data_IF_295617218059
#
_entry.id   IF_295617218059
#
_cell.length_a   1.000
_cell.length_b   1.000
_cell.length_c   1.000
_cell.angle_alpha   90.00
_cell.angle_beta   90.00
_cell.angle_gamma   90.00
#
_symmetry.space_group_name_H-M   'P 1'
#
loop_
_entity.id
_entity.type
_entity.pdbx_description
1 polymer ?
#
# COMPACT_ATOMS: atom_id res chain seq x y z
N UNK A 1 -16.81 -15.25 15.37
CA UNK A 1 -16.83 -14.87 13.88
C UNK A 1 -15.44 -14.91 13.14
N UNK A 2 -15.19 -15.20 12.19
CA UNK A 2 -14.29 -14.80 11.39
C UNK A 2 -14.44 -13.36 11.17
N UNK A 3 -13.08 -12.47 11.12
CA UNK A 3 -13.02 -11.04 10.82
C UNK A 3 -13.37 -11.15 9.72
N UNK A 4 -14.42 -10.62 8.79
CA UNK A 4 -14.66 -10.66 7.18
C UNK A 4 -13.70 -9.20 6.75
N UNK A 5 -12.73 -9.64 5.80
CA UNK A 5 -12.04 -8.32 5.04
C UNK A 5 -12.34 -8.70 3.93
N UNK A 6 -11.94 -7.71 3.02
CA UNK A 6 -11.94 -7.52 1.42
C UNK A 6 -10.97 -6.64 1.24
N UNK A 7 -10.90 -6.62 -0.27
CA UNK A 7 -9.58 -5.91 -1.05
C UNK A 7 -9.91 -4.88 -2.04
N UNK A 8 -9.47 -3.68 -1.83
CA UNK A 8 -9.55 -2.77 -2.61
C UNK A 8 -8.54 -2.25 -3.56
N UNK A 9 -8.55 -1.87 -4.78
CA UNK A 9 -7.55 -1.52 -5.83
C UNK A 9 -8.02 -0.20 -5.97
N UNK A 10 -7.57 1.11 -5.14
CA UNK A 10 -7.82 2.49 -5.26
C UNK A 10 -7.27 3.46 -6.23
N UNK A 11 -7.40 4.24 -7.08
CA UNK A 11 -6.38 5.09 -7.64
C UNK A 11 -6.90 6.22 -8.35
N UNK A 12 -5.99 7.08 -8.54
CA UNK A 12 -6.17 8.11 -9.46
C UNK A 12 -5.06 8.34 -10.30
N UNK A 13 -4.70 8.26 -11.76
CA UNK A 13 -3.29 8.38 -11.97
C UNK A 13 -3.18 9.71 -13.28
N UNK A 14 -2.37 9.94 -13.95
CA UNK A 14 -2.36 10.97 -14.63
C UNK A 14 -2.11 10.24 -15.71
N UNK A 15 -3.15 10.19 -16.83
CA UNK A 15 -2.55 9.47 -18.49
C UNK A 15 -1.32 10.17 -18.67
N UNK A 16 -1.68 10.85 -18.78
CA UNK A 16 0.03 12.03 -19.64
C UNK A 16 0.74 12.93 -18.65
N UNK A 17 1.98 13.25 -18.62
CA UNK A 17 2.52 14.07 -17.83
C UNK A 17 2.11 15.45 -18.19
N UNK A 18 2.02 16.33 -17.37
CA UNK A 18 1.41 18.07 -17.47
C UNK A 18 -0.30 17.66 -18.17
N UNK A 19 -0.77 16.72 -18.46
CA UNK A 19 -2.18 16.87 -18.64
C UNK A 19 -3.12 16.41 -17.02
N UNK A 20 -2.98 17.77 -16.83
CA UNK A 20 -3.90 17.85 -15.25
C UNK A 20 -5.42 17.29 -15.40
N UNK A 21 -6.18 17.12 -16.60
CA UNK A 21 -7.32 17.20 -16.74
C UNK A 21 -7.78 15.70 -17.44
N UNK A 22 -6.73 15.10 -18.34
CA UNK A 22 -6.73 13.74 -18.65
C UNK A 22 -6.10 12.57 -17.30
N UNK A 23 -7.24 11.95 -16.73
CA UNK A 23 -7.11 11.55 -15.40
C UNK A 23 -7.83 9.84 -15.40
N UNK A 24 -6.97 8.63 -14.74
CA UNK A 24 -7.63 6.98 -15.12
C UNK A 24 -8.14 7.08 -13.53
N UNK A 25 -9.15 6.81 -13.27
CA UNK A 25 -9.65 6.82 -12.25
C UNK A 25 -9.77 4.87 -12.13
N UNK A 26 -9.54 4.40 -11.15
CA UNK A 26 -9.05 2.95 -10.69
C UNK A 26 -10.12 2.54 -9.43
N UNK A 27 -11.08 1.77 -9.31
CA UNK A 27 -11.91 1.54 -8.01
C UNK A 27 -12.31 -0.03 -8.26
N UNK A 28 -11.61 -0.60 -8.09
CA UNK A 28 -12.03 -2.43 -7.89
C UNK A 28 -12.45 -3.37 -6.87
N UNK A 29 -13.22 -3.68 -6.22
CA UNK A 29 -13.55 -4.49 -4.92
C UNK A 29 -12.99 -5.78 -5.27
N UNK A 30 -12.71 -6.95 -4.41
CA UNK A 30 -12.29 -8.16 -4.76
C UNK A 30 -12.54 -8.67 -3.10
N UNK A 31 -13.35 -9.85 -3.45
CA UNK A 31 -14.10 -10.50 -1.91
C UNK A 31 -14.31 -12.09 -2.87
N UNK A 32 -13.84 -13.21 -1.26
CA UNK A 32 -13.43 -14.10 -1.43
C UNK A 32 -13.49 -15.13 -0.22
N UNK A 33 -14.43 -16.03 -0.04
CA UNK A 33 -14.77 -16.63 1.23
C UNK A 33 -13.05 -16.81 2.23
N UNK A 34 -11.82 -17.35 1.24
CA UNK A 34 -10.90 -17.15 1.18
C UNK A 34 -10.16 -15.78 1.27
N UNK A 35 -9.83 -14.94 2.29
CA UNK A 35 -9.51 -13.54 1.84
C UNK A 35 -7.69 -13.89 1.59
N UNK A 36 -7.16 -14.67 1.46
CA UNK A 36 -5.96 -14.66 0.35
C UNK A 36 -6.06 -15.28 -1.07
N UNK A 37 -7.18 -15.72 -1.39
CA UNK A 37 -7.44 -15.41 -2.75
C UNK A 37 -7.93 -13.95 -2.90
N UNK A 38 -8.60 -13.72 -2.29
CA UNK A 38 -8.95 -12.07 -2.41
C UNK A 38 -7.99 -11.06 -2.61
N UNK A 39 -7.13 -11.29 -1.71
CA UNK A 39 -5.56 -10.51 -1.65
C UNK A 39 -4.95 -10.95 -2.83
N UNK A 40 -4.69 -12.17 -3.10
CA UNK A 40 -3.82 -12.23 -4.66
C UNK A 40 -4.55 -11.69 -5.86
N UNK A 41 -5.83 -11.68 -5.96
CA UNK A 41 -6.78 -10.92 -7.04
C UNK A 41 -6.36 -9.62 -6.98
N UNK A 42 -6.61 -9.05 -5.89
CA UNK A 42 -6.26 -7.48 -6.15
C UNK A 42 -4.96 -7.47 -6.02
N UNK A 43 -4.17 -7.67 -5.48
CA UNK A 43 -2.15 -7.57 -6.16
C UNK A 43 -1.94 -8.39 -7.59
N UNK A 44 -3.10 -8.85 -7.98
CA UNK A 44 -2.66 -9.17 -9.23
C UNK A 44 -3.18 -7.96 -10.55
N UNK A 45 -4.71 -7.68 -10.17
CA UNK A 45 -4.90 -6.97 -10.68
C UNK A 45 -3.75 -5.18 -10.82
N UNK A 46 -3.89 -5.03 -9.23
CA UNK A 46 -2.60 -3.67 -9.33
C UNK A 46 -1.64 -3.96 -10.13
N UNK A 47 -0.89 -5.02 -10.04
CA UNK A 47 0.52 -5.45 -10.73
C UNK A 47 0.08 -5.23 -12.42
N UNK A 48 -1.21 -5.86 -12.82
CA UNK A 48 -1.71 -5.61 -14.51
C UNK A 48 -1.45 -3.91 -14.93
N UNK A 49 -1.61 -3.30 -13.73
CA UNK A 49 -1.43 -1.89 -13.81
C UNK A 49 0.03 -1.13 -14.17
N UNK A 50 0.98 -1.80 -13.29
CA UNK A 50 2.00 -1.56 -13.35
C UNK A 50 2.77 -2.06 -14.33
N UNK A 51 2.44 -3.24 -15.11
CA UNK A 51 3.10 -3.57 -16.53
C UNK A 51 2.75 -2.69 -17.17
N UNK A 52 1.63 -2.63 -17.25
CA UNK A 52 0.62 -1.74 -18.74
C UNK A 52 1.34 -0.43 -18.43
N UNK A 53 1.51 0.42 -17.28
CA UNK A 53 2.00 1.43 -17.27
C UNK A 53 3.61 1.63 -18.25
N UNK A 54 4.13 0.46 -17.37
CA UNK A 54 5.83 0.15 -18.23
C UNK A 54 5.74 -0.02 -19.29
N UNK A 55 5.04 -0.88 -19.74
CA UNK A 55 4.95 -1.17 -21.12
C UNK A 55 5.11 0.16 -21.96
N UNK A 56 3.48 0.97 -21.79
CA UNK A 56 3.85 2.42 -22.22
C UNK A 56 5.07 2.94 -22.38
N UNK A 57 5.50 2.66 -21.87
CA UNK A 57 7.23 3.39 -21.62
C UNK A 57 8.53 2.57 -22.29
N UNK A 58 8.04 1.33 -22.44
CA UNK A 58 8.87 0.27 -23.26
C UNK A 58 9.58 -0.19 -22.51
N UNK A 59 9.52 -0.23 -21.23
CA UNK A 59 9.74 -0.71 -19.59
C UNK A 59 9.58 -1.92 -19.45
N UNK A 60 10.33 -2.86 -18.51
CA UNK A 60 9.67 -4.00 -17.98
C UNK A 60 9.31 -4.03 -16.00
N UNK A 61 8.70 -4.58 -15.38
CA UNK A 61 9.18 -4.76 -13.99
C UNK A 61 10.69 -5.30 -13.37
N UNK A 62 11.30 -4.47 -12.95
CA UNK A 62 12.75 -4.80 -12.03
C UNK A 62 12.08 -4.96 -11.02
N UNK A 63 11.78 -3.87 -10.05
CA UNK A 63 11.78 -3.79 -8.61
C UNK A 63 10.97 -2.21 -8.42
N UNK A 64 10.05 -2.55 -7.02
CA UNK A 64 9.70 -1.55 -6.59
C UNK A 64 9.68 -0.12 -6.55
N UNK A 65 11.16 0.22 -6.02
CA UNK A 65 12.08 1.25 -6.37
C UNK A 65 12.18 1.99 -7.61
N UNK A 66 12.22 1.09 -8.76
CA UNK A 66 12.42 1.56 -9.92
C UNK A 66 11.81 1.66 -10.65
N UNK A 67 10.47 0.85 -10.49
CA UNK A 67 8.52 1.35 -10.76
C UNK A 67 8.45 2.71 -10.56
N UNK A 68 8.46 2.85 -8.89
CA UNK A 68 8.30 4.45 -8.57
C UNK A 68 8.99 5.39 -9.72
N UNK A 69 10.20 5.35 -9.72
CA UNK A 69 11.00 6.47 -10.85
C UNK A 69 10.53 6.49 -12.23
N UNK A 70 9.99 4.95 -12.96
CA UNK A 70 9.75 5.02 -13.99
C UNK A 70 8.58 5.91 -14.24
N UNK A 71 7.87 5.53 -13.05
CA UNK A 71 5.94 5.76 -13.10
C UNK A 71 6.27 7.39 -12.42
N UNK A 72 6.96 7.69 -12.15
CA UNK A 72 6.97 9.49 -11.79
C UNK A 72 5.98 10.08 -11.97
N UNK A 73 6.10 9.79 -13.30
CA UNK A 73 5.29 11.37 -14.48
C UNK A 73 3.57 10.55 -14.58
N UNK A 74 3.14 9.65 -14.00
CA UNK A 74 1.83 8.94 -13.64
C UNK A 74 1.21 9.43 -12.25
N UNK A 75 2.13 9.80 -11.40
CA UNK A 75 2.07 10.38 -10.00
C UNK A 75 1.99 11.52 -9.61
N UNK A 76 2.76 12.36 -10.60
CA UNK A 76 3.49 13.53 -10.44
C UNK A 76 2.97 14.66 -12.17
N UNK A 77 2.07 15.36 -11.93
CA UNK A 77 2.17 15.70 -13.28
C UNK A 77 3.19 17.17 -13.48
N UNK A 78 3.60 17.39 -12.36
CA UNK A 78 4.86 18.51 -12.57
C UNK A 78 4.86 19.59 -12.70
N UNK A 79 3.08 19.93 -12.92
CA UNK A 79 2.91 21.20 -13.02
C UNK A 79 2.87 22.13 -11.61
N UNK A 80 3.69 23.16 -11.41
CA UNK A 80 3.08 24.23 -10.40
C UNK A 80 2.26 24.85 -10.55
N UNK A 81 1.43 24.56 -10.07
CA UNK A 81 0.13 25.62 -10.01
C UNK A 81 0.29 27.01 -9.06
N UNK A 82 0.48 28.22 -9.83
CA UNK A 82 0.69 29.49 -9.84
C UNK A 82 -0.02 30.03 -8.50
N UNK A 83 -1.39 29.65 -9.15
CA UNK A 83 -2.68 30.19 -8.08
C UNK A 83 -2.99 29.89 -7.04
N UNK A 84 -2.85 28.72 -6.39
CA UNK A 84 -3.26 28.04 -4.97
C UNK A 84 -2.11 27.70 -4.57
N UNK A 85 -0.96 27.83 -3.81
CA UNK A 85 -0.23 27.65 -3.01
C UNK A 85 -0.41 26.51 -1.66
N UNK A 86 -1.75 26.27 -1.65
CA UNK A 86 -2.32 25.43 -0.52
C UNK A 86 -3.63 25.09 -1.12
N UNK A 87 -4.05 24.95 -2.49
CA UNK A 87 -4.92 23.42 -1.99
C UNK A 87 -4.29 22.57 -2.24
N UNK A 88 -4.55 21.85 -1.26
CA UNK A 88 -4.71 20.94 -0.41
C UNK A 88 -4.23 19.56 -1.92
N UNK A 89 -3.46 19.29 -2.13
CA UNK A 89 -2.90 17.94 -3.45
C UNK A 89 -4.45 17.61 -3.16
N UNK A 90 -4.96 18.24 -4.91
CA UNK A 90 -6.11 17.79 -4.94
C UNK A 90 -5.86 16.02 -5.70
N UNK A 91 -6.86 15.30 -4.64
CA UNK A 91 -7.03 13.48 -4.88
C UNK A 91 -5.59 13.15 -4.77
N UNK A 92 -5.06 12.18 -4.01
CA UNK A 92 -4.12 11.83 -3.86
C UNK A 92 -3.44 10.89 -4.85
N UNK A 93 -3.05 11.61 -5.87
CA UNK A 93 -2.68 10.52 -7.68
C UNK A 93 -1.74 9.58 -7.39
N UNK A 94 -2.28 8.56 -6.92
CA UNK A 94 -1.97 7.27 -6.13
C UNK A 94 -2.92 6.27 -7.06
N UNK A 95 -1.81 4.98 -6.80
CA UNK A 95 -2.61 3.81 -7.23
C UNK A 95 -2.17 3.05 -5.82
N UNK A 96 -2.92 2.22 -4.62
CA UNK A 96 -2.96 1.34 -3.66
C UNK A 96 -3.81 0.50 -3.29
N UNK A 97 -3.62 -0.41 -2.85
CA UNK A 97 -4.57 -1.34 -2.16
C UNK A 97 -4.93 -1.45 -0.63
N UNK A 98 -6.14 -1.01 -0.30
CA UNK A 98 -6.65 -1.47 0.42
C UNK A 98 -7.23 -2.57 1.55
N UNK A 99 -6.88 -2.75 2.19
CA UNK A 99 -7.57 -4.00 3.29
C UNK A 99 -8.85 -3.47 4.09
N UNK A 100 -9.55 -4.03 3.71
CA UNK A 100 -11.38 -3.01 4.18
C UNK A 100 -11.72 -4.41 5.47
N UNK A 101 -12.26 -3.81 6.53
CA UNK A 101 -12.80 -5.06 7.46
C UNK A 101 -14.83 -4.55 6.66
N UNK A 102 -15.67 -5.77 6.99
CA UNK A 102 -17.00 -5.80 7.04
C UNK A 102 -17.68 -4.63 7.88
N UNK A 103 -16.88 -5.09 9.29
CA UNK A 103 -17.55 -4.72 10.35
C UNK A 103 -16.28 -3.68 10.79
N UNK A 104 -16.51 -2.66 11.13
CA UNK A 104 -14.76 -1.63 11.61
C UNK A 104 -14.85 -1.42 13.07
N UNK A 105 -13.74 -1.65 13.45
CA UNK A 105 -13.21 -1.55 14.68
C UNK A 105 -13.46 -0.02 15.68
N UNK A 106 -13.81 0.25 16.44
CA UNK A 106 -14.29 1.26 17.08
C UNK A 106 -13.54 1.30 18.11
N UNK A 107 -12.72 2.66 18.15
CA UNK A 107 -12.05 3.37 19.58
C UNK A 107 -12.38 4.64 20.14
N UNK A 108 -11.93 4.77 21.29
CA UNK A 108 -11.93 6.26 21.68
C UNK A 108 -11.29 7.10 21.28
N UNK A 109 -11.40 8.07 21.15
CA UNK A 109 -10.25 9.38 20.91
C UNK A 109 -9.66 9.86 21.64
N UNK A 110 -8.97 10.87 22.11
CA UNK A 110 -8.37 11.49 23.41
C UNK A 110 -9.21 12.58 23.80
N UNK A 111 -10.22 12.81 23.37
CA UNK A 111 -11.19 13.40 23.40
C UNK A 111 -12.80 12.99 23.70
N UNK A 112 -12.90 11.78 24.09
CA UNK A 112 -13.56 10.82 24.63
C UNK A 112 -14.64 10.35 23.59
N UNK A 113 -14.46 10.61 21.99
CA UNK A 113 -15.43 10.55 21.09
C UNK A 113 -14.75 9.20 20.60
N UNK A 114 -16.27 8.22 19.95
CA UNK A 114 -15.62 7.02 19.27
C UNK A 114 -15.72 7.27 17.68
N UNK A 115 -14.19 6.89 17.36
CA UNK A 115 -13.82 6.87 16.13
C UNK A 115 -14.47 5.33 15.92
N UNK A 116 -14.13 5.14 14.46
CA UNK A 116 -14.50 3.59 13.46
C UNK A 116 -12.94 3.55 12.42
N UNK A 117 -12.29 2.99 12.64
CA UNK A 117 -11.61 2.42 11.71
C UNK A 117 -12.16 0.74 10.84
N UNK A 118 -12.14 0.79 9.42
CA UNK A 118 -12.22 -0.51 8.93
C UNK A 118 -11.26 -0.84 7.41
N UNK A 119 -10.24 0.82 7.44
CA UNK A 119 -9.35 0.68 6.27
C UNK A 119 -7.63 0.75 6.31
N UNK A 120 -7.15 0.15 5.67
CA UNK A 120 -5.84 -0.26 6.24
C UNK A 120 -4.92 -0.60 4.56
N UNK A 121 -4.00 0.98 4.75
CA UNK A 121 -3.24 0.69 2.98
C UNK A 121 -2.38 -0.29 3.27
N UNK A 122 -2.30 -1.22 2.42
CA UNK A 122 -1.38 -2.33 2.46
C UNK A 122 0.01 -2.57 1.11
N UNK A 123 -0.52 -1.54 -0.07
CA UNK A 123 0.36 -1.37 -0.64
C UNK A 123 -0.10 -0.09 -1.66
N UNK A 124 0.81 0.77 -2.24
CA UNK A 124 0.71 1.69 -2.65
C UNK A 124 1.79 2.11 -3.91
N UNK A 125 1.68 2.93 -4.93
CA UNK A 125 2.29 3.99 -6.18
C UNK A 125 2.11 5.00 -6.11
N UNK A 126 2.98 5.88 -5.07
CA UNK A 126 2.08 7.80 -4.75
C UNK A 126 3.42 8.54 -5.21
N UNK A 127 3.51 10.29 -5.01
CA UNK A 127 4.21 10.69 -5.27
C UNK A 127 5.30 11.31 -3.49
N UNK A 128 4.18 10.58 -2.41
CA UNK A 128 5.35 10.30 -1.77
C UNK A 128 5.65 9.46 -1.00
N UNK A 129 6.65 9.23 -1.41
CA UNK A 129 6.80 7.51 -0.97
C UNK A 129 7.06 7.38 0.17
N UNK A 130 7.90 8.21 0.82
CA UNK A 130 8.50 8.01 2.29
C UNK A 130 7.73 7.96 3.74
N UNK A 131 6.29 8.86 3.21
CA UNK A 131 5.24 9.37 3.85
C UNK A 131 4.54 8.22 4.19
N UNK A 132 4.01 7.48 3.21
CA UNK A 132 3.28 6.42 3.22
C UNK A 132 3.38 4.69 3.43
N UNK A 133 5.28 4.84 3.53
CA UNK A 133 5.79 3.77 3.96
C UNK A 133 5.57 3.11 5.70
N UNK A 134 5.52 3.79 6.68
CA UNK A 134 4.90 3.37 8.17
C UNK A 134 3.70 3.26 8.22
N UNK A 135 2.59 3.34 7.71
CA UNK A 135 1.24 3.28 7.10
C UNK A 135 1.08 2.01 6.79
N UNK A 136 1.75 1.75 5.53
CA UNK A 136 1.82 -0.04 4.65
C UNK A 136 2.18 -0.60 5.86
N UNK A 137 3.36 -0.40 6.02
CA UNK A 137 3.78 -1.49 7.07
C UNK A 137 2.71 -1.61 8.19
N UNK A 138 2.33 -0.94 8.97
CA UNK A 138 1.09 -0.89 9.51
C UNK A 138 0.21 -1.70 9.34
N UNK A 139 -0.52 -1.56 7.92
CA UNK A 139 -1.36 -2.07 7.22
C UNK A 139 -0.86 -3.91 7.83
N UNK A 140 -0.03 -4.05 6.99
CA UNK A 140 0.53 -5.15 6.39
C UNK A 140 0.57 -6.03 7.87
N UNK A 141 1.01 -5.61 8.89
CA UNK A 141 0.96 -6.21 10.46
C UNK A 141 -0.57 -6.31 11.16
N UNK A 142 -1.51 -5.88 10.67
CA UNK A 142 -2.32 -5.73 11.03
C UNK A 142 -3.40 -6.51 10.33
N UNK A 143 -2.92 -6.76 9.08
CA UNK A 143 -3.56 -8.22 8.36
C UNK A 143 -2.96 -9.31 8.62
N UNK A 144 -1.75 -9.26 8.93
CA UNK A 144 -1.05 -10.23 9.34
C UNK A 144 -1.48 -10.94 10.34
N UNK A 145 -1.70 -9.84 11.49
CA UNK A 145 -2.63 -10.47 12.72
C UNK A 145 -3.89 -10.93 12.81
N UNK A 146 -4.75 -10.38 11.88
CA UNK A 146 -5.93 -10.98 11.82
C UNK A 146 -5.98 -13.00 10.98
N UNK A 147 -4.82 -12.68 9.88
CA UNK A 147 -4.40 -13.69 9.30
C UNK A 147 -4.29 -15.43 10.28
N UNK A 148 -3.42 -14.46 10.88
CA UNK A 148 -3.07 -15.75 12.19
C UNK A 148 -4.02 -15.88 13.46
N UNK A 149 -4.85 -14.89 13.88
CA UNK A 149 -5.88 -15.15 14.63
C UNK A 149 -6.91 -15.94 14.06
N UNK A 150 -7.11 -16.10 12.67
CA UNK A 150 -8.15 -16.63 12.09
C UNK A 150 -7.69 -17.83 11.73
N UNK A 151 -6.55 -18.21 11.63
CA UNK A 151 -6.06 -19.35 11.45
C UNK A 151 -6.00 -19.98 9.77
N UNK A 152 -5.67 -18.45 8.90
CA UNK A 152 -5.38 -18.45 7.71
C UNK A 152 -3.96 -18.54 7.41
N UNK A 153 -3.44 -19.05 6.19
CA UNK A 153 -1.94 -19.73 5.74
C UNK A 153 -1.54 -18.61 5.77
N UNK A 154 -0.40 -18.36 6.52
CA UNK A 154 0.79 -17.48 6.18
C UNK A 154 2.12 -17.88 5.02
N UNK A 155 1.72 -18.72 4.80
CA UNK A 155 3.25 -19.64 3.96
C UNK A 155 3.81 -18.48 3.10
N UNK A 156 2.78 -17.66 2.57
CA UNK A 156 4.02 -16.55 1.71
C UNK A 156 4.42 -15.27 2.86
N UNK A 157 4.95 -15.27 3.87
CA UNK A 157 6.00 -14.81 5.12
C UNK A 157 7.05 -14.09 4.79
N UNK A 158 7.26 -12.90 5.67
CA UNK A 158 8.96 -13.13 5.16
C UNK A 158 9.21 -12.17 6.83
N UNK A 159 9.43 -13.56 7.51
CA UNK A 159 10.42 -13.36 8.90
C UNK A 159 11.87 -12.63 8.68
N UNK A 160 12.11 -11.33 9.13
CA UNK A 160 13.24 -10.52 9.18
C UNK A 160 13.77 -10.78 10.86
N UNK A 161 14.48 -11.39 11.38
CA UNK A 161 15.39 -11.10 12.19
C UNK A 161 16.45 -10.46 12.34
N UNK A 162 16.53 -9.20 13.54
CA UNK A 162 17.60 -8.56 13.17
C UNK A 162 18.33 -8.49 14.62
N UNK A 163 19.43 -9.63 14.56
CA UNK A 163 20.45 -9.72 15.71
C UNK A 163 21.24 -8.46 16.06
N UNK A 164 20.83 -7.45 16.71
CA UNK A 164 21.60 -6.91 17.55
C UNK A 164 21.77 -7.31 19.10
N UNK A 165 22.72 -8.04 19.53
CA UNK A 165 23.22 -8.24 20.63
C UNK A 165 22.31 -8.50 21.87
N UNK A 166 21.42 -9.60 22.70
CA UNK A 166 21.36 -9.22 23.67
C UNK A 166 21.11 -8.34 25.01
N UNK A 167 19.75 -7.69 25.14
CA UNK A 167 18.56 -8.10 26.27
C UNK A 167 17.47 -8.06 26.22
N UNK A 168 16.70 -8.79 26.05
CA UNK A 168 15.05 -8.52 26.01
C UNK A 168 14.11 -7.76 24.76
N UNK A 169 15.06 -7.72 23.51
CA UNK A 169 14.58 -7.74 22.02
C UNK A 169 14.38 -8.08 21.02
N UNK A 170 13.61 -9.29 21.30
CA UNK A 170 13.51 -9.98 19.50
C UNK A 170 12.46 -8.60 18.88
N UNK A 171 12.64 -8.15 18.05
CA UNK A 171 12.31 -7.58 17.23
C UNK A 171 11.78 -8.15 16.28
N UNK A 172 10.75 -8.79 16.06
CA UNK A 172 9.87 -9.78 15.28
C UNK A 172 9.16 -9.07 14.36
N UNK A 173 9.88 -8.88 12.70
CA UNK A 173 10.12 -8.16 11.73
C UNK A 173 9.13 -9.07 10.80
N UNK A 174 7.73 -8.96 10.61
CA UNK A 174 6.92 -10.15 10.52
C UNK A 174 6.16 -9.68 9.49
N UNK A 175 6.46 -9.08 8.21
CA UNK A 175 5.23 -8.70 6.95
C UNK A 175 4.80 -9.86 6.07
N UNK A 176 3.72 -10.12 5.94
CA UNK A 176 3.14 -10.50 4.24
C UNK A 176 4.11 -10.40 3.62
N UNK A 177 4.61 -11.08 2.29
CA UNK A 177 4.83 -10.94 0.88
C UNK A 177 4.40 -10.65 0.04
N UNK A 178 3.98 -9.21 -0.01
CA UNK A 178 3.75 -8.52 -1.40
C UNK A 178 4.44 -8.81 -2.84
N UNK A 179 4.15 -9.47 -4.14
CA UNK A 179 4.72 -9.24 -5.21
C UNK A 179 5.15 -8.77 -5.41
N UNK A 180 5.45 -7.37 -5.00
CA UNK A 180 5.91 -6.11 -5.30
C UNK A 180 7.29 -6.61 -4.35
N UNK A 181 8.28 -7.17 -3.72
CA UNK A 181 9.11 -7.27 -2.74
C UNK A 181 9.48 -6.11 -2.34
N UNK A 182 9.41 -5.56 -1.55
CA UNK A 182 9.82 -3.92 -0.54
C UNK A 182 10.78 -4.80 0.35
N UNK A 183 12.14 -4.23 -0.23
CA UNK A 183 13.28 -5.15 0.57
C UNK A 183 13.50 -4.34 1.94
N UNK A 184 13.99 -4.73 2.74
CA UNK A 184 14.09 -4.43 4.05
C UNK A 184 15.65 -3.26 4.12
N UNK A 185 16.08 -3.86 2.91
CA UNK A 185 17.53 -2.93 2.65
C UNK A 185 16.82 -1.47 2.13
N UNK A 186 15.85 -1.37 1.89
CA UNK A 186 15.14 0.08 1.19
C UNK A 186 14.80 0.60 3.01
N UNK A 187 14.52 -0.15 3.71
CA UNK A 187 14.09 0.16 5.30
C UNK A 187 15.16 0.56 6.66
N UNK A 188 16.28 0.76 5.61
CA UNK A 188 17.26 1.45 6.87
C UNK A 188 18.03 2.42 6.10
N UNK A 189 18.12 3.54 6.32
CA UNK A 189 19.17 4.73 5.84
C UNK A 189 19.52 4.86 7.26
N UNK A 190 21.01 4.64 7.43
CA UNK A 190 21.51 5.16 8.81
C UNK A 190 21.57 6.94 8.62
N UNK A 191 21.15 7.46 9.85
CA UNK A 191 20.87 8.52 9.87
C UNK A 191 22.32 8.60 10.73
N UNK A 192 23.41 9.05 9.66
CA UNK A 192 24.90 9.94 10.28
C UNK A 192 24.39 11.22 11.18
#
# INVERSE_FOLDING_TARGET
MKDEIYYVVEGTLYRNKGDVDDLIEINETFTNDDPIIAREAAFSHYQSYIEVLLESKGKTYISHKETEKELADFVKSGIKHKLLPDMVDMDAISLSIFMKRKVPLSYTTTFGETGYQDTWQIHYLDNKFEDWRDYTLKGLRYEYSLYEKNGYDCRNHILRCSNKNNTSGKVLKSTLKTPLFMEEDDLFFDPQ
#
